data_IF_694999009073
#
_entry.id   IF_694999009073
#
_cell.length_a   1.000
_cell.length_b   1.000
_cell.length_c   1.000
_cell.angle_alpha   90.00
_cell.angle_beta   90.00
_cell.angle_gamma   90.00
#
_symmetry.space_group_name_H-M   'P 1'
#
loop_
_entity.id
_entity.type
_entity.pdbx_description
1 polymer ?
#
# COMPACT_ATOMS: atom_id res chain seq x y z
N UNK A 1 12.14 51.04 14.23
CA UNK A 1 12.23 49.69 13.66
C UNK A 1 11.08 48.91 13.92
N UNK A 2 10.58 48.64 12.80
CA UNK A 2 9.40 47.72 12.52
C UNK A 2 9.53 46.50 12.96
N UNK A 3 8.88 45.70 13.61
CA UNK A 3 9.00 44.21 13.86
C UNK A 3 8.31 43.67 12.78
N UNK A 4 9.63 42.50 12.32
CA UNK A 4 9.32 42.06 10.80
C UNK A 4 7.66 40.76 11.20
N UNK A 5 6.70 41.21 10.51
CA UNK A 5 5.66 39.57 10.66
C UNK A 5 6.12 38.60 10.11
N UNK A 6 6.75 37.58 10.96
CA UNK A 6 7.10 36.12 10.90
C UNK A 6 5.81 35.22 10.23
N UNK A 7 5.17 35.67 9.02
CA UNK A 7 4.54 34.76 8.54
C UNK A 7 4.80 33.16 7.75
N UNK A 8 4.83 32.70 8.41
CA UNK A 8 4.81 30.90 7.56
C UNK A 8 4.04 31.20 6.90
N UNK A 9 4.07 30.93 5.92
CA UNK A 9 2.68 30.24 4.70
C UNK A 9 1.60 29.28 5.16
N UNK A 10 0.57 29.64 6.07
CA UNK A 10 -0.16 28.52 6.60
C UNK A 10 -0.75 28.03 5.13
N UNK A 11 -0.58 26.75 5.27
CA UNK A 11 -1.57 25.75 4.45
C UNK A 11 -3.30 26.56 4.28
N UNK A 12 -3.93 26.40 3.31
CA UNK A 12 -5.26 26.55 3.26
C UNK A 12 -5.97 25.84 3.85
N UNK A 13 -6.35 26.26 5.23
CA UNK A 13 -7.84 26.07 5.93
C UNK A 13 -8.72 24.18 5.43
N UNK A 14 -8.73 24.50 4.26
CA UNK A 14 -9.74 24.01 3.59
C UNK A 14 -9.87 22.51 3.23
N UNK A 15 -8.69 21.61 3.42
CA UNK A 15 -8.76 20.24 3.37
C UNK A 15 -8.17 19.24 4.61
N UNK A 16 -8.57 19.75 5.98
CA UNK A 16 -9.12 18.97 6.93
C UNK A 16 -10.13 17.88 6.86
N UNK A 17 -10.02 16.60 5.95
CA UNK A 17 -10.78 15.64 6.17
C UNK A 17 -11.04 15.04 7.42
N UNK A 18 -11.69 15.54 8.70
CA UNK A 18 -11.51 14.73 10.02
C UNK A 18 -11.58 13.29 9.94
N UNK A 19 -10.24 12.90 9.99
CA UNK A 19 -10.47 11.36 9.83
C UNK A 19 -10.72 11.01 11.83
N UNK A 20 -11.49 10.49 11.64
CA UNK A 20 -12.16 9.94 12.90
C UNK A 20 -11.38 8.74 13.51
N UNK A 21 -10.59 9.10 14.90
CA UNK A 21 -9.43 8.20 15.38
C UNK A 21 -10.31 6.02 15.33
N UNK A 22 -11.51 6.82 15.25
CA UNK A 22 -12.79 5.26 15.49
C UNK A 22 -12.98 4.59 14.45
N UNK A 23 -12.18 3.82 13.43
CA UNK A 23 -12.64 3.08 12.01
C UNK A 23 -11.19 1.90 12.16
N UNK A 24 -11.76 1.02 11.79
CA UNK A 24 -12.75 -0.31 12.20
C UNK A 24 -11.98 -1.59 13.01
N UNK A 25 -12.90 -2.24 13.82
CA UNK A 25 -12.91 -3.75 14.36
C UNK A 25 -12.67 -4.49 12.69
N UNK A 26 -12.47 -5.56 13.40
CA UNK A 26 -11.43 -7.56 12.41
C UNK A 26 -13.28 -6.97 11.60
N UNK A 27 -14.31 -6.72 12.07
CA UNK A 27 -16.33 -7.15 11.85
C UNK A 27 -16.02 -5.41 11.52
N UNK A 28 -16.79 -6.06 9.86
CA UNK A 28 -16.88 -5.16 8.65
C UNK A 28 -15.77 -5.04 8.33
N UNK A 29 -14.39 -5.47 8.02
CA UNK A 29 -13.71 -5.38 7.30
C UNK A 29 -13.78 -5.49 5.53
N UNK A 30 -13.66 -4.41 4.65
CA UNK A 30 -13.97 -4.18 3.30
C UNK A 30 -12.18 -4.01 2.40
N UNK A 31 -11.96 -4.68 1.71
CA UNK A 31 -10.54 -4.35 0.95
C UNK A 31 -10.69 -3.14 0.34
N UNK A 32 -9.80 -2.26 0.80
CA UNK A 32 -9.47 -0.91 0.37
C UNK A 32 -9.42 -0.67 -1.15
N UNK A 33 -10.37 0.07 -1.98
CA UNK A 33 -10.19 0.16 -2.86
C UNK A 33 -10.37 1.53 -3.61
N UNK A 34 -10.23 2.35 -3.12
CA UNK A 34 -11.18 4.05 -3.10
C UNK A 34 -10.16 4.71 -3.90
N UNK A 35 -8.99 4.41 -3.81
CA UNK A 35 -7.42 4.95 -4.94
C UNK A 35 -7.16 3.87 -5.57
N UNK A 36 -7.58 2.14 -5.50
CA UNK A 36 -7.62 1.18 -6.56
C UNK A 36 -7.68 2.04 -8.20
N UNK A 37 -6.96 2.06 -9.79
CA UNK A 37 -7.41 2.08 -10.64
C UNK A 37 -8.13 0.83 -11.17
N UNK A 38 -8.97 0.78 -11.81
CA UNK A 38 -9.64 -0.10 -12.34
C UNK A 38 -9.65 -1.05 -13.70
N UNK A 39 -9.23 0.05 -14.65
CA UNK A 39 -8.75 0.39 -16.12
C UNK A 39 -7.52 1.07 -16.22
N UNK A 40 -6.90 -0.20 -16.91
CA UNK A 40 -5.01 -0.28 -17.53
C UNK A 40 -5.55 1.09 -18.42
N UNK A 41 -4.25 1.36 -18.63
CA UNK A 41 -4.31 3.35 -19.47
C UNK A 41 -4.09 2.89 -21.06
N UNK A 42 -2.52 1.41 -20.74
CA UNK A 42 -1.86 0.78 -21.59
C UNK A 42 -2.55 -0.20 -21.56
N UNK A 43 -2.93 -1.21 -22.89
CA UNK A 43 -3.70 -2.50 -22.74
C UNK A 43 -2.80 -3.72 -22.59
N UNK A 44 -1.24 -2.78 -23.66
CA UNK A 44 -0.14 -3.75 -23.79
C UNK A 44 0.41 -4.12 -21.97
N UNK A 45 0.31 -3.20 -21.06
CA UNK A 45 1.40 -3.06 -20.11
C UNK A 45 0.84 -3.85 -19.31
N UNK A 46 0.95 -4.86 -18.19
CA UNK A 46 0.82 -5.55 -17.09
C UNK A 46 0.73 -4.81 -16.12
N UNK A 47 -0.50 -4.62 -15.20
CA UNK A 47 -1.15 -4.01 -14.04
C UNK A 47 -0.81 -4.44 -12.54
N UNK A 48 -0.07 -3.87 -12.33
CA UNK A 48 0.73 -3.69 -11.18
C UNK A 48 -0.13 -3.10 -9.85
N UNK A 49 0.25 -3.79 -8.61
CA UNK A 49 -0.23 -3.76 -7.10
C UNK A 49 1.14 -3.09 -6.30
N UNK A 50 1.34 -2.26 -5.38
CA UNK A 50 2.65 -2.08 -4.86
C UNK A 50 2.16 -2.70 -3.43
N UNK A 51 2.59 -2.92 -2.74
CA UNK A 51 2.44 -3.23 -1.19
C UNK A 51 3.57 -3.04 -0.45
N UNK A 52 3.59 -2.08 0.94
CA UNK A 52 4.25 -2.22 1.78
C UNK A 52 4.27 -2.93 3.08
N UNK A 53 4.62 -4.53 3.50
CA UNK A 53 4.54 -4.69 4.72
C UNK A 53 5.12 -3.89 5.84
N UNK A 54 5.30 -3.59 6.80
CA UNK A 54 5.56 -2.94 7.81
C UNK A 54 5.18 -2.69 9.15
N UNK A 55 6.12 -2.01 10.11
CA UNK A 55 5.77 -1.68 11.90
C UNK A 55 5.57 -0.48 11.31
N UNK A 56 5.87 0.44 10.49
CA UNK A 56 5.05 2.17 10.88
C UNK A 56 4.60 2.24 12.43
N UNK A 57 6.09 2.04 12.88
CA UNK A 57 5.86 2.48 14.56
C UNK A 57 6.95 3.87 14.58
N UNK A 58 6.97 5.16 14.46
CA UNK A 58 5.20 5.78 13.39
C UNK A 58 6.29 5.56 12.12
N UNK A 59 4.95 5.70 10.90
CA UNK A 59 5.09 5.62 9.39
C UNK A 59 5.96 7.35 9.22
N UNK A 60 6.92 7.28 8.57
CA UNK A 60 7.47 8.52 7.85
C UNK A 60 7.54 8.78 6.73
N UNK A 61 7.73 9.89 6.09
CA UNK A 61 7.76 10.47 4.41
C UNK A 61 8.94 9.40 3.92
N UNK A 62 9.89 9.08 4.41
CA UNK A 62 10.64 7.63 3.60
C UNK A 62 10.18 6.65 3.39
N UNK A 63 9.11 5.99 3.88
CA UNK A 63 8.26 4.87 3.42
C UNK A 63 7.29 5.41 2.58
N UNK A 64 7.05 6.55 2.47
CA UNK A 64 5.84 6.83 1.11
C UNK A 64 6.73 7.43 0.09
N UNK A 65 8.09 7.88 0.41
CA UNK A 65 9.21 8.51 -0.95
C UNK A 65 9.58 6.87 -1.47
N UNK A 66 9.46 5.89 -0.74
CA UNK A 66 9.95 4.53 -1.61
C UNK A 66 8.62 4.08 -2.76
N UNK A 67 7.53 4.19 -2.90
CA UNK A 67 6.38 4.08 -3.27
C UNK A 67 6.67 5.00 -4.77
N UNK A 68 6.69 6.31 -4.57
CA UNK A 68 6.90 7.19 -5.43
C UNK A 68 8.17 6.72 -6.30
N UNK A 69 9.35 6.30 -5.57
CA UNK A 69 10.28 5.51 -6.42
C UNK A 69 10.14 4.58 -7.31
N UNK A 70 9.62 3.91 -6.74
CA UNK A 70 8.92 2.55 -7.29
C UNK A 70 7.90 2.71 -7.96
N UNK A 71 7.12 3.68 -8.38
CA UNK A 71 6.13 4.30 -9.68
C UNK A 71 6.89 4.98 -10.45
N UNK A 72 7.39 5.89 -9.98
CA UNK A 72 8.44 6.24 -11.30
C UNK A 72 9.70 5.06 -12.24
N UNK A 73 10.22 4.29 -11.27
CA UNK A 73 10.91 3.00 -11.77
C UNK A 73 10.02 2.25 -12.81
N UNK A 74 8.61 1.55 -12.41
CA UNK A 74 7.60 0.85 -13.09
C UNK A 74 7.31 1.60 -14.02
N UNK A 75 7.60 3.18 -14.72
CA UNK A 75 6.74 4.23 -15.46
C UNK A 75 8.06 3.82 -16.43
N UNK A 76 8.93 4.04 -16.55
CA UNK A 76 10.03 4.47 -17.08
C UNK A 76 10.72 3.33 -17.84
N UNK A 77 11.11 2.04 -16.72
CA UNK A 77 12.05 0.90 -17.20
C UNK A 77 11.33 -0.01 -17.20
N UNK A 78 9.87 -0.35 -17.42
CA UNK A 78 9.51 -1.77 -17.34
C UNK A 78 8.07 -1.52 -18.10
N UNK A 79 7.43 -2.70 -18.20
CA UNK A 79 5.93 -3.05 -19.30
C UNK A 79 4.69 -3.11 -17.91
N UNK A 80 5.09 -2.41 -16.76
CA UNK A 80 4.54 -2.57 -15.31
C UNK A 80 3.42 -1.26 -15.76
N UNK A 81 2.01 -0.99 -15.39
CA UNK A 81 1.23 0.00 -15.00
C UNK A 81 0.83 -0.12 -13.52
N UNK A 82 1.37 1.11 -12.77
CA UNK A 82 1.14 1.08 -11.45
C UNK A 82 -0.16 1.19 -10.85
N UNK A 83 -1.21 0.53 -10.61
CA UNK A 83 -2.78 0.63 -10.69
C UNK A 83 -3.07 1.14 -9.30
N UNK A 84 -2.12 0.77 -8.02
CA UNK A 84 -2.76 1.26 -6.79
C UNK A 84 -1.75 0.98 -5.45
N UNK A 85 -1.04 1.77 -4.55
CA UNK A 85 -0.43 1.07 -3.39
C UNK A 85 -1.15 0.69 -2.51
N UNK A 86 -0.58 0.00 -1.47
CA UNK A 86 -1.13 -0.31 -0.39
C UNK A 86 -0.03 -0.12 0.76
N UNK A 87 -0.36 0.39 1.81
CA UNK A 87 0.30 -0.14 3.83
C UNK A 87 -0.38 -0.97 4.07
N UNK A 88 0.73 -1.65 4.45
CA UNK A 88 0.08 -3.52 5.63
C UNK A 88 0.68 -2.99 7.05
N UNK A 89 0.45 -2.58 8.19
CA UNK A 89 1.21 -2.13 8.68
C UNK A 89 0.81 -3.78 10.04
N UNK A 90 2.05 -4.51 10.02
CA UNK A 90 2.03 -5.48 10.92
C UNK A 90 1.16 -5.84 12.02
N UNK A 91 0.64 -6.96 12.39
CA UNK A 91 -0.18 -7.38 13.61
C UNK A 91 0.66 -6.93 15.09
N UNK A 92 0.06 -6.82 15.99
CA UNK A 92 0.80 -6.73 17.62
C UNK A 92 0.99 -7.76 17.73
N UNK A 93 0.67 -9.10 17.18
CA UNK A 93 1.04 -10.86 17.40
C UNK A 93 2.45 -10.68 17.07
N UNK A 94 3.11 -9.86 16.06
CA UNK A 94 4.42 -9.52 16.26
C UNK A 94 5.45 -9.78 17.31
N UNK A 95 5.32 -9.11 18.18
CA UNK A 95 5.48 -9.17 19.36
C UNK A 95 6.82 -8.72 19.72
N UNK A 96 6.95 -7.86 18.62
CA UNK A 96 8.37 -6.63 18.57
C UNK A 96 8.86 -6.06 19.94
N UNK A 97 9.83 -5.62 20.64
CA UNK A 97 10.00 -5.00 21.95
C UNK A 97 9.23 -3.78 21.14
N UNK A 98 8.53 -2.42 22.24
CA UNK A 98 8.75 -1.46 21.92
C UNK A 98 7.51 -0.98 20.90
N UNK A 99 6.54 -2.00 20.19
CA UNK A 99 5.79 -1.99 18.75
C UNK A 99 4.50 -0.78 19.31
N UNK A 100 4.33 -0.05 19.08
CA UNK A 100 2.76 0.61 19.21
C UNK A 100 1.68 0.18 19.02
N UNK A 101 0.61 0.28 19.72
CA UNK A 101 -0.26 -0.69 19.26
C UNK A 101 -1.33 -0.35 17.99
N UNK A 102 -1.59 -1.72 16.95
CA UNK A 102 -1.91 -1.35 15.70
C UNK A 102 -2.92 -0.36 15.35
N UNK A 103 -3.83 -0.28 15.62
CA UNK A 103 -4.97 1.18 16.20
C UNK A 103 -4.48 2.25 15.76
N UNK A 104 -2.97 2.55 16.14
CA UNK A 104 -2.11 3.76 16.80
C UNK A 104 -1.39 3.68 15.28
N UNK A 105 -0.91 3.08 14.70
CA UNK A 105 -0.39 2.76 13.40
C UNK A 105 -0.44 2.58 12.34
N UNK A 106 -2.04 2.23 12.35
CA UNK A 106 -3.01 1.71 11.02
C UNK A 106 -3.39 3.19 10.84
N UNK A 107 -4.56 4.35 12.15
CA UNK A 107 -4.32 5.45 11.61
C UNK A 107 -3.79 6.48 11.38
N UNK A 108 -2.10 6.42 11.62
CA UNK A 108 -1.03 7.33 11.25
C UNK A 108 -0.87 7.04 9.95
N UNK A 109 -0.86 5.27 9.44
CA UNK A 109 -0.53 5.54 7.98
C UNK A 109 -1.44 6.01 7.26
N UNK A 110 -3.34 5.91 7.67
CA UNK A 110 -4.55 6.71 7.30
C UNK A 110 -4.15 7.91 6.97
N UNK A 111 -3.79 8.93 7.70
CA UNK A 111 -3.59 9.92 8.08
C UNK A 111 -2.10 10.77 6.69
N UNK A 112 -1.22 9.89 7.15
CA UNK A 112 0.03 10.19 6.23
C UNK A 112 -0.55 9.96 4.91
N UNK A 113 -1.29 8.67 4.67
CA UNK A 113 -1.75 8.44 3.10
C UNK A 113 -3.18 9.57 2.47
N UNK A 114 -3.44 10.19 3.27
CA UNK A 114 -4.92 11.07 2.89
C UNK A 114 -3.69 12.44 2.70
N UNK A 115 -2.56 12.88 3.51
CA UNK A 115 -2.51 13.88 3.33
C UNK A 115 -1.44 14.02 2.55
N UNK A 116 -0.38 12.94 1.74
CA UNK A 116 0.44 13.10 1.12
C UNK A 116 0.53 12.27 -0.23
N UNK A 117 -0.35 11.34 -0.64
CA UNK A 117 -0.82 10.60 -1.81
C UNK A 117 -2.31 10.82 -2.15
N UNK A 118 -2.20 10.55 -3.28
CA UNK A 118 -3.50 10.51 -4.25
C UNK A 118 -3.80 8.94 -4.48
N UNK A 119 -3.03 8.01 -4.38
CA UNK A 119 -3.12 6.61 -4.97
C UNK A 119 -2.81 5.50 -4.00
N UNK A 120 -2.32 5.74 -2.94
CA UNK A 120 -1.63 4.75 -1.69
C UNK A 120 -2.84 5.01 -0.42
N UNK A 121 -2.96 3.64 -0.24
CA UNK A 121 -4.51 3.20 0.67
C UNK A 121 -3.66 2.73 1.66
N UNK A 122 -4.36 2.23 3.04
CA UNK A 122 -3.74 1.26 4.10
C UNK A 122 -4.76 0.09 4.05
N UNK A 123 -4.52 -0.96 4.02
CA UNK A 123 -5.16 -2.67 4.42
C UNK A 123 -4.78 -2.53 5.55
N UNK A 124 -6.20 -2.74 6.20
CA UNK A 124 -6.32 -3.21 7.36
C UNK A 124 -6.12 -4.44 8.12
N UNK A 125 -6.09 -5.46 7.10
CA UNK A 125 -6.63 -7.43 6.71
C UNK A 125 -5.43 -8.16 7.89
N UNK A 126 -4.27 -7.27 8.08
CA UNK A 126 -3.02 -8.30 8.88
C UNK A 126 -2.77 -7.40 9.90
N UNK A 127 -3.19 -6.51 10.32
CA UNK A 127 -3.10 -5.75 11.44
C UNK A 127 -4.09 -6.24 13.02
N UNK A 128 -5.33 -7.03 12.34
CA UNK A 128 -6.16 -7.31 12.88
C UNK A 128 -6.49 -8.82 13.12
N UNK A 129 -5.60 -9.58 12.36
CA UNK A 129 -5.63 -10.98 12.95
C UNK A 129 -5.12 -11.11 13.85
N UNK A 130 -5.35 -11.94 14.72
CA UNK A 130 -5.44 -12.78 15.87
C UNK A 130 -4.27 -13.23 15.87
N UNK A 131 -3.79 -13.65 15.07
CA UNK A 131 -2.16 -14.47 14.96
C UNK A 131 -1.32 -13.33 14.16
N UNK A 132 0.19 -14.02 14.31
CA UNK A 132 1.00 -13.60 13.27
C UNK A 132 0.68 -14.21 11.84
N UNK A 133 0.87 -13.30 11.25
CA UNK A 133 0.48 -14.16 9.54
C UNK A 133 2.00 -13.58 9.44
N UNK A 134 2.56 -14.39 8.35
CA UNK A 134 3.57 -14.35 7.30
C UNK A 134 3.74 -13.58 6.05
N UNK A 135 4.51 -12.66 5.77
CA UNK A 135 4.14 -12.08 4.68
C UNK A 135 3.36 -11.96 3.40
N UNK A 136 4.09 -13.66 3.30
CA UNK A 136 3.45 -14.37 1.83
C UNK A 136 2.05 -14.59 1.88
N UNK A 137 1.25 -15.17 3.30
CA UNK A 137 -0.16 -14.75 3.15
C UNK A 137 -1.13 -13.60 3.21
N UNK A 138 0.20 -12.48 3.45
CA UNK A 138 -0.47 -11.05 3.32
C UNK A 138 -0.71 -10.87 1.91
N UNK A 139 0.37 -11.11 0.80
CA UNK A 139 0.71 -11.02 -0.54
C UNK A 139 -0.47 -11.92 -1.12
N UNK A 140 -0.75 -13.10 -0.72
CA UNK A 140 -1.80 -14.06 -1.17
C UNK A 140 -3.26 -13.81 -0.95
N UNK A 141 -3.42 -12.79 0.03
CA UNK A 141 -4.79 -12.01 0.38
C UNK A 141 -5.14 -10.82 -0.58
N UNK A 142 -3.96 -9.99 -0.94
CA UNK A 142 -3.54 -9.01 -1.86
C UNK A 142 -4.26 -9.39 -3.24
N UNK A 143 -3.56 -10.89 -3.30
CA UNK A 143 -3.80 -11.43 -5.09
C UNK A 143 -5.42 -12.14 -4.99
N UNK A 144 -5.79 -12.67 -3.84
CA UNK A 144 -6.89 -12.97 -4.06
C UNK A 144 -8.29 -11.87 -4.37
N UNK A 145 -8.01 -10.83 -3.20
CA UNK A 145 -8.53 -9.49 -3.21
C UNK A 145 -9.28 -8.81 -5.05
N UNK A 146 -7.77 -9.12 -5.28
CA UNK A 146 -7.66 -8.31 -6.84
C UNK A 146 -7.77 -9.22 -7.81
N UNK A 147 -7.41 -10.06 -7.51
CA UNK A 147 -7.87 -11.38 -9.12
C UNK A 147 -8.65 -12.49 -8.91
N UNK A 148 -8.69 -12.75 -7.80
CA UNK A 148 -10.54 -13.93 -7.67
C UNK A 148 -11.76 -12.64 -7.25
N UNK A 149 -11.63 -12.27 -6.23
CA UNK A 149 -12.77 -11.27 -5.84
C UNK A 149 -13.24 -10.15 -6.98
N UNK A 150 -12.34 -9.21 -7.56
CA UNK A 150 -12.59 -8.43 -8.48
C UNK A 150 -12.39 -8.52 -10.07
N UNK A 151 -11.83 -10.05 -10.18
CA UNK A 151 -11.44 -10.28 -11.45
C UNK A 151 -10.40 -9.57 -12.51
N UNK A 152 -9.28 -9.13 -12.04
CA UNK A 152 -8.37 -7.96 -12.22
C UNK A 152 -8.57 -6.85 -12.95
N UNK A 153 -7.71 -5.95 -13.75
CA UNK A 153 -8.19 -4.69 -13.74
C UNK A 153 -8.63 -4.67 -15.37
N UNK A 154 -9.53 -3.97 -15.45
CA UNK A 154 -10.16 -4.10 -16.76
C UNK A 154 -9.34 -3.39 -17.67
N UNK A 155 -9.09 -3.87 -19.14
CA UNK A 155 -8.80 -2.98 -20.36
C UNK A 155 -10.31 -2.88 -21.35
N UNK A 156 -10.27 -1.44 -21.24
CA UNK A 156 -11.14 -0.95 -22.63
C UNK A 156 -10.75 -0.32 -23.75
N UNK A 157 -11.49 -0.19 -24.53
CA UNK A 157 -11.43 0.34 -25.83
C UNK A 157 -11.65 1.26 -26.00
N UNK A 158 -11.70 2.36 -26.87
CA UNK A 158 -11.18 4.09 -27.22
C UNK A 158 -12.67 4.47 -27.11
N UNK A 159 -13.78 3.71 -26.64
CA UNK A 159 -15.32 3.94 -26.87
C UNK A 159 -15.48 3.58 -25.01
N UNK A 160 -14.65 3.30 -24.39
CA UNK A 160 -14.57 2.87 -23.00
C UNK A 160 -15.62 1.50 -22.36
N UNK A 161 -15.77 0.86 -23.41
CA UNK A 161 -16.31 -0.55 -23.30
C UNK A 161 -15.27 -1.39 -23.19
N UNK A 162 -15.53 -2.56 -21.82
CA UNK A 162 -14.76 -3.56 -21.14
C UNK A 162 -14.21 -4.59 -22.36
N UNK A 163 -13.45 -4.86 -23.15
CA UNK A 163 -12.82 -5.72 -24.13
C UNK A 163 -12.34 -6.66 -23.79
N UNK A 164 -11.99 -6.79 -21.89
CA UNK A 164 -10.97 -7.86 -21.35
C UNK A 164 -10.57 -7.11 -19.78
N UNK A 165 -9.98 -8.75 -19.13
CA UNK A 165 -9.19 -8.19 -18.14
C UNK A 165 -7.71 -8.79 -17.84
N UNK A 166 -7.45 -7.57 -17.23
CA UNK A 166 -5.65 -9.04 -16.89
C UNK A 166 -5.71 -9.24 -15.35
N UNK A 167 -5.12 -9.86 -14.71
CA UNK A 167 -4.60 -10.33 -13.66
C UNK A 167 -3.96 -9.15 -13.47
N UNK A 168 -3.87 -8.73 -11.72
CA UNK A 168 -2.65 -7.16 -11.03
C UNK A 168 -1.29 -8.56 -10.76
N UNK A 169 -0.47 -8.30 -10.70
CA UNK A 169 0.64 -8.69 -10.38
C UNK A 169 0.81 -7.74 -8.93
N UNK A 170 0.83 -8.27 -8.10
CA UNK A 170 1.35 -8.00 -6.57
C UNK A 170 2.72 -8.09 -6.58
N UNK A 171 3.54 -6.33 -6.36
CA UNK A 171 5.09 -6.82 -5.91
C UNK A 171 5.35 -5.95 -4.65
N UNK A 172 6.01 -6.51 -3.48
CA UNK A 172 6.24 -6.08 -2.40
C UNK A 172 7.48 -4.98 -2.86
N UNK A 173 7.27 -3.90 -1.93
CA UNK A 173 7.96 -2.96 -2.04
C UNK A 173 8.66 -2.94 -0.36
N UNK A 174 9.85 -3.10 -0.19
CA UNK A 174 10.75 -3.47 0.98
C UNK A 174 12.27 -2.24 0.85
N UNK A 175 12.68 -1.98 2.07
CA UNK A 175 13.66 -1.57 1.96
C UNK A 175 15.11 -3.09 2.13
N UNK A 176 16.25 -2.31 1.60
CA UNK A 176 17.53 -3.57 1.71
C UNK A 176 17.27 -4.44 3.30
N UNK A 177 17.48 -3.65 4.22
CA UNK A 177 16.78 -4.27 5.89
C UNK A 177 16.03 -5.26 6.13
N UNK A 178 14.67 -5.31 4.91
CA UNK A 178 13.77 -6.07 5.24
C UNK A 178 13.52 -7.23 3.92
N UNK A 179 14.18 -6.89 3.33
CA UNK A 179 14.93 -8.20 1.99
C UNK A 179 15.82 -9.11 2.79
N UNK A 180 17.28 -8.80 3.46
CA UNK A 180 17.33 -9.61 4.01
C UNK A 180 17.34 -10.32 5.32
N UNK A 181 16.27 -9.87 5.88
CA UNK A 181 15.66 -10.43 7.09
C UNK A 181 14.63 -11.72 6.29
N UNK A 182 14.44 -11.02 4.79
CA UNK A 182 13.07 -12.48 4.36
C UNK A 182 14.47 -13.26 3.76
N UNK A 183 15.59 -13.22 3.74
CA UNK A 183 16.56 -14.38 3.09
C UNK A 183 17.10 -15.25 4.29
N UNK A 184 15.85 -15.23 5.83
CA UNK A 184 16.52 -16.52 6.17
C UNK A 184 15.55 -17.87 6.10
N UNK A 185 16.25 -19.21 6.23
CA UNK A 185 15.55 -20.46 5.72
C UNK A 185 14.68 -20.36 6.78
N UNK A 186 13.59 -20.71 6.42
CA UNK A 186 12.13 -21.10 6.66
C UNK A 186 11.07 -19.55 7.82
N UNK A 187 11.23 -18.43 6.55
CA UNK A 187 10.11 -17.70 6.41
C UNK A 187 9.72 -17.16 4.95
N UNK A 188 10.41 -17.52 4.02
CA UNK A 188 9.74 -18.00 2.90
C UNK A 188 9.44 -18.79 2.01
N UNK A 189 9.00 -19.52 0.78
CA UNK A 189 9.21 -20.42 -0.05
C UNK A 189 9.95 -20.08 -0.81
N UNK A 190 11.12 -20.67 -1.32
CA UNK A 190 12.00 -20.18 -2.29
C UNK A 190 10.99 -19.52 -3.60
N UNK A 191 10.08 -19.82 -4.04
CA UNK A 191 9.54 -19.03 -5.32
C UNK A 191 8.92 -17.58 -4.87
N UNK A 192 8.96 -17.31 -3.35
CA UNK A 192 8.23 -16.14 -3.31
C UNK A 192 9.29 -14.60 -3.69
N UNK A 193 10.79 -15.30 -3.23
CA UNK A 193 11.89 -14.30 -3.58
C UNK A 193 11.95 -14.22 -4.48
N UNK A 194 11.67 -14.53 -5.67
CA UNK A 194 12.07 -14.51 -7.39
C UNK A 194 11.67 -12.76 -8.04
N UNK A 195 12.26 -11.59 -7.54
CA UNK A 195 12.68 -10.56 -8.04
C UNK A 195 12.67 -10.61 -9.29
N UNK A 196 11.75 -9.95 -10.35
CA UNK A 196 11.75 -9.54 -11.80
C UNK A 196 13.15 -10.18 -12.57
N UNK A 197 12.77 -11.33 -13.43
CA UNK A 197 13.52 -11.41 -14.64
C UNK A 197 12.41 -11.35 -15.67
#
# INVERSE_FOLDING_TARGET
MTDGDNSHPRLPEETRRIISYNLPTYDGYEFPTVRLRDTLTDPSKTPLALVACGSFSPITHLHLRIFEMASDYCKLDTNFEVMGGYLSAVSDAYKKQGLAPAKHRVHMCQVACEQTSSWLQVDTWEPFCPEYLPTAKVLDHFDYELNTVRGGAKIVDAEGKEIGRKPYKIVLLAGSDLIMTMSEPGLWAPEDVCCAS
#
